data_IF_300306848848
#
_entry.id   IF_300306848848
#
_cell.length_a   1.000
_cell.length_b   1.000
_cell.length_c   1.000
_cell.angle_alpha   90.00
_cell.angle_beta   90.00
_cell.angle_gamma   90.00
#
_symmetry.space_group_name_H-M   'P 1'
#
loop_
_entity.id
_entity.type
_entity.pdbx_description
1 polymer ?
#
# COMPACT_ATOMS: atom_id res chain seq x y z
N UNK A 1 -15.79 -3.08 -65.92
CA UNK A 1 -16.87 -2.67 -64.98
C UNK A 1 -16.17 -2.10 -63.57
N UNK A 2 -15.83 -0.72 -63.40
CA UNK A 2 -15.18 -0.48 -62.08
C UNK A 2 -16.20 -0.45 -61.16
N UNK A 3 -16.28 -1.14 -59.96
CA UNK A 3 -16.53 -1.40 -58.77
C UNK A 3 -16.38 -0.29 -57.49
N UNK A 4 -17.27 0.59 -57.59
CA UNK A 4 -16.92 2.08 -56.78
C UNK A 4 -17.30 1.39 -55.12
N UNK A 5 -16.49 1.41 -54.38
CA UNK A 5 -16.80 1.14 -52.76
C UNK A 5 -16.92 2.78 -52.01
N UNK A 6 -18.43 2.70 -51.67
CA UNK A 6 -18.59 4.00 -50.59
C UNK A 6 -17.91 3.89 -49.42
N UNK A 7 -17.03 4.98 -49.51
CA UNK A 7 -16.35 5.58 -48.15
C UNK A 7 -17.10 6.28 -47.22
N UNK A 8 -17.32 4.93 -46.16
CA UNK A 8 -18.65 5.62 -44.67
C UNK A 8 -17.62 6.53 -43.88
N UNK A 9 -18.10 7.58 -43.44
CA UNK A 9 -17.09 8.75 -42.90
C UNK A 9 -17.86 8.08 -41.45
N UNK A 10 -17.15 7.81 -40.57
CA UNK A 10 -17.09 7.64 -39.30
C UNK A 10 -16.76 8.69 -38.32
N UNK A 11 -18.14 9.05 -38.11
CA UNK A 11 -18.61 9.91 -36.80
C UNK A 11 -17.38 9.94 -35.46
N UNK A 12 -16.61 10.57 -35.54
CA UNK A 12 -15.54 10.60 -33.97
C UNK A 12 -16.19 9.96 -32.53
N UNK A 13 -16.77 8.96 -31.84
CA UNK A 13 -16.71 8.46 -30.80
C UNK A 13 -16.50 9.35 -30.07
N UNK A 14 -17.36 9.89 -29.14
CA UNK A 14 -17.41 10.73 -28.18
C UNK A 14 -16.24 10.30 -26.98
N UNK A 15 -15.38 10.99 -26.63
CA UNK A 15 -14.32 10.80 -25.35
C UNK A 15 -15.71 10.65 -24.66
N UNK A 16 -15.51 8.99 -23.83
CA UNK A 16 -16.22 9.22 -22.68
C UNK A 16 -14.61 8.86 -21.57
N UNK A 17 -14.75 10.16 -20.86
CA UNK A 17 -13.46 10.30 -20.27
C UNK A 17 -13.81 9.29 -18.58
N UNK A 18 -12.87 8.35 -19.32
CA UNK A 18 -13.21 7.39 -18.22
C UNK A 18 -12.64 7.71 -17.04
N UNK A 19 -13.86 8.42 -15.97
CA UNK A 19 -13.47 8.30 -14.78
C UNK A 19 -12.88 7.87 -13.89
N UNK A 20 -11.84 7.38 -13.76
CA UNK A 20 -11.47 6.63 -13.24
C UNK A 20 -11.46 6.05 -11.48
N UNK A 21 -12.89 5.54 -11.38
CA UNK A 21 -13.61 5.27 -10.16
C UNK A 21 -12.34 5.58 -9.19
N UNK A 22 -12.83 6.28 -8.13
CA UNK A 22 -11.78 6.73 -6.52
C UNK A 22 -12.51 5.40 -6.19
N UNK A 23 -11.52 4.60 -6.10
CA UNK A 23 -11.59 3.12 -5.55
C UNK A 23 -12.41 3.77 -4.29
N UNK A 24 -13.08 3.27 -3.95
CA UNK A 24 -13.72 3.38 -2.20
C UNK A 24 -12.22 2.53 -1.28
N UNK A 25 -11.34 3.50 -0.77
CA UNK A 25 -10.62 3.27 -0.28
C UNK A 25 -11.31 3.21 1.20
N UNK A 26 -10.81 1.79 1.81
CA UNK A 26 -11.17 1.94 3.27
C UNK A 26 -10.75 2.84 3.94
N UNK A 27 -11.57 3.56 5.15
CA UNK A 27 -10.45 4.65 5.90
C UNK A 27 -10.65 3.77 7.32
N UNK A 28 -9.76 3.12 8.15
CA UNK A 28 -9.64 2.73 9.68
C UNK A 28 -8.54 3.41 10.24
N UNK A 29 -9.19 4.50 11.57
CA UNK A 29 -8.05 4.93 12.59
C UNK A 29 -7.16 3.38 12.71
N UNK A 30 -6.22 3.80 12.64
CA UNK A 30 -5.25 2.53 13.25
C UNK A 30 -5.49 2.75 15.00
N UNK A 31 -5.90 3.31 15.46
CA UNK A 31 -6.21 2.97 17.27
C UNK A 31 -8.16 2.49 17.44
N UNK A 32 -8.56 2.08 16.14
CA UNK A 32 -9.59 1.62 16.00
C UNK A 32 -9.69 0.17 16.03
N UNK A 33 -8.88 -0.77 16.73
CA UNK A 33 -8.48 -1.79 16.79
C UNK A 33 -9.21 -3.12 16.44
N UNK A 34 -10.82 -2.93 17.00
CA UNK A 34 -12.09 -3.50 16.71
C UNK A 34 -12.26 -4.04 15.27
N UNK A 35 -12.50 -2.46 14.46
CA UNK A 35 -12.85 -2.03 13.54
C UNK A 35 -11.45 -2.84 12.59
N UNK A 36 -10.19 -2.46 13.22
CA UNK A 36 -8.96 -3.10 12.25
C UNK A 36 -9.01 -4.60 12.11
N UNK A 37 -9.10 -4.97 13.44
CA UNK A 37 -8.81 -6.81 13.78
C UNK A 37 -10.32 -7.57 12.86
N UNK A 38 -11.43 -7.01 12.79
CA UNK A 38 -12.33 -6.99 11.69
C UNK A 38 -12.33 -6.89 10.26
N UNK A 39 -11.69 -6.22 9.53
CA UNK A 39 -10.79 -5.80 8.64
C UNK A 39 -9.90 -7.02 8.44
N UNK A 40 -9.01 -6.83 9.04
CA UNK A 40 -8.05 -8.00 8.92
C UNK A 40 -8.42 -9.47 8.66
N UNK A 41 -9.12 -9.88 9.92
CA UNK A 41 -9.79 -10.97 9.48
C UNK A 41 -10.69 -11.58 8.18
N UNK A 42 -11.23 -10.05 7.99
CA UNK A 42 -11.98 -10.62 6.27
C UNK A 42 -11.21 -10.63 5.30
N UNK A 43 -9.79 -10.07 5.18
CA UNK A 43 -8.98 -10.21 4.07
C UNK A 43 -8.11 -11.47 4.36
N UNK A 44 -8.29 -12.18 5.44
CA UNK A 44 -7.16 -13.20 5.66
C UNK A 44 -8.13 -14.55 5.57
N UNK A 45 -9.39 -14.56 5.87
CA UNK A 45 -10.34 -15.78 5.48
C UNK A 45 -10.49 -16.36 6.72
N UNK A 46 -10.15 -17.76 5.93
CA UNK A 46 -9.39 -18.89 6.57
C UNK A 46 -7.58 -19.12 6.96
N UNK A 47 -7.07 -18.33 6.48
CA UNK A 47 -6.01 -18.52 6.58
C UNK A 47 -5.29 -18.27 8.18
N UNK A 48 -4.04 -18.91 8.08
CA UNK A 48 -3.62 -19.41 9.61
C UNK A 48 -2.47 -18.47 9.39
N UNK A 49 -1.60 -18.78 8.89
CA UNK A 49 -0.13 -19.01 8.31
C UNK A 49 0.11 -17.29 8.44
N UNK A 50 1.12 -16.43 8.35
CA UNK A 50 1.06 -15.19 7.90
C UNK A 50 0.15 -14.12 8.22
N UNK A 51 -0.49 -14.46 9.04
CA UNK A 51 -1.44 -13.17 9.86
C UNK A 51 -0.69 -12.10 10.49
N UNK A 52 -2.06 -11.31 10.64
CA UNK A 52 -1.59 -10.24 11.06
C UNK A 52 -2.22 -9.09 12.16
N UNK A 53 -2.26 -8.64 12.94
CA UNK A 53 -3.09 -8.13 14.40
C UNK A 53 -3.08 -6.68 14.38
N UNK A 54 -3.97 -5.69 14.82
CA UNK A 54 -3.75 -4.04 15.27
C UNK A 54 -2.61 -4.25 16.15
N UNK A 55 -2.30 -4.98 16.84
CA UNK A 55 -1.05 -5.22 17.85
C UNK A 55 0.55 -5.09 17.34
N UNK A 56 0.47 -5.98 16.26
CA UNK A 56 1.58 -5.81 14.93
C UNK A 56 1.99 -4.67 14.51
N UNK A 57 0.59 -4.21 14.24
CA UNK A 57 0.82 -3.08 13.35
C UNK A 57 1.22 -1.49 13.98
N UNK A 58 1.32 -1.78 15.32
CA UNK A 58 1.83 -0.45 16.16
C UNK A 58 2.99 0.13 16.29
N UNK A 59 3.99 -1.34 16.11
CA UNK A 59 5.19 -1.20 16.39
C UNK A 59 5.80 -0.70 14.86
N UNK A 60 5.14 -1.32 13.89
CA UNK A 60 5.90 -0.72 12.07
C UNK A 60 5.55 0.27 12.06
N UNK A 61 4.30 1.14 13.05
CA UNK A 61 4.36 2.75 12.62
C UNK A 61 4.91 3.07 13.35
N UNK A 62 5.72 3.25 14.87
CA UNK A 62 6.62 3.59 15.43
C UNK A 62 7.88 3.74 14.80
N UNK A 63 8.22 2.44 14.39
CA UNK A 63 9.12 2.40 13.30
C UNK A 63 9.48 3.39 12.30
N UNK A 64 8.04 3.69 11.28
CA UNK A 64 7.90 4.26 10.02
C UNK A 64 8.58 5.48 10.93
N UNK A 65 7.86 6.06 11.82
CA UNK A 65 7.94 7.35 12.54
C UNK A 65 9.16 7.64 13.15
N UNK A 66 9.81 6.91 13.62
CA UNK A 66 11.36 6.52 13.48
C UNK A 66 12.44 7.55 12.81
N UNK A 67 11.96 6.56 11.71
CA UNK A 67 12.44 6.91 10.25
C UNK A 67 12.71 8.12 9.86
N UNK A 68 10.91 8.43 9.49
CA UNK A 68 11.06 10.06 9.15
C UNK A 68 10.96 10.59 9.76
N UNK A 69 11.21 10.87 11.17
CA UNK A 69 11.79 12.21 11.89
C UNK A 69 12.89 12.14 11.55
N UNK A 70 14.38 11.58 10.99
CA UNK A 70 15.12 11.28 10.75
C UNK A 70 15.44 12.37 9.74
N UNK A 71 14.45 12.21 8.69
CA UNK A 71 14.45 13.02 7.24
C UNK A 71 13.50 13.81 6.71
N UNK A 72 12.30 14.02 7.83
CA UNK A 72 11.86 15.24 7.71
C UNK A 72 10.93 15.92 8.80
N UNK A 73 10.37 16.97 8.88
CA UNK A 73 9.21 17.64 10.00
C UNK A 73 8.17 16.66 9.74
N UNK A 74 7.46 16.68 10.70
CA UNK A 74 6.17 15.62 10.94
C UNK A 74 4.99 16.32 9.86
N UNK A 75 5.14 17.42 9.67
CA UNK A 75 4.16 18.50 8.49
C UNK A 75 4.23 18.06 6.95
N UNK A 76 5.37 17.16 6.35
CA UNK A 76 5.55 16.67 5.40
C UNK A 76 5.28 15.79 5.27
N UNK A 77 5.16 14.86 6.40
CA UNK A 77 4.70 13.50 6.38
C UNK A 77 3.34 13.37 5.52
N UNK A 78 2.23 14.44 5.43
CA UNK A 78 1.15 14.31 4.93
C UNK A 78 1.08 13.51 3.71
N UNK A 79 0.17 12.53 3.40
CA UNK A 79 0.22 12.00 2.09
C UNK A 79 1.01 10.39 1.95
N UNK A 80 2.26 10.54 3.23
CA UNK A 80 3.17 9.13 2.52
C UNK A 80 2.26 8.12 3.54
N UNK A 81 2.12 6.84 2.21
CA UNK A 81 1.64 6.03 2.02
C UNK A 81 3.21 4.52 2.50
N UNK A 82 2.58 3.99 2.69
CA UNK A 82 3.51 2.47 3.01
C UNK A 82 2.80 1.18 3.01
N UNK A 83 2.94 0.11 2.61
CA UNK A 83 2.64 -0.50 2.88
C UNK A 83 3.27 -1.80 3.26
N UNK A 84 2.37 -2.18 4.84
CA UNK A 84 3.38 -3.05 5.79
C UNK A 84 3.09 -4.32 5.85
N UNK A 85 3.47 -5.09 6.02
CA UNK A 85 3.62 -6.99 6.08
C UNK A 85 4.18 -7.79 7.04
N UNK A 86 3.59 -8.90 7.75
CA UNK A 86 4.29 -9.21 8.68
C UNK A 86 5.39 -10.34 8.11
N UNK A 87 6.62 -9.69 8.07
CA UNK A 87 7.89 -10.11 7.45
C UNK A 87 8.21 -11.19 8.44
N UNK A 88 8.42 -12.59 7.32
CA UNK A 88 9.34 -13.78 7.83
C UNK A 88 9.61 -14.17 6.86
N UNK A 89 11.00 -14.90 7.70
CA UNK A 89 11.62 -15.45 6.66
C UNK A 89 11.45 -16.36 6.44
N UNK A 90 11.55 -16.53 4.93
CA UNK A 90 10.91 -17.64 3.88
C UNK A 90 12.35 -18.80 3.88
N UNK A 91 12.01 -19.72 4.06
CA UNK A 91 12.65 -20.69 3.94
C UNK A 91 12.90 -21.35 2.63
N UNK A 92 14.14 -21.05 1.64
CA UNK A 92 13.93 -21.88 0.24
C UNK A 92 13.87 -22.67 0.10
N UNK A 93 13.47 -24.06 1.17
CA UNK A 93 12.95 -24.98 0.63
C UNK A 93 11.17 -25.17 0.38
N UNK A 94 10.49 -23.76 1.01
CA UNK A 94 9.71 -23.80 0.47
C UNK A 94 8.94 -24.21 -0.91
N UNK A 95 8.00 -25.05 -1.27
CA UNK A 95 7.44 -24.96 -2.75
C UNK A 95 6.27 -24.45 -2.94
N UNK A 96 6.23 -23.16 -3.57
CA UNK A 96 5.65 -22.23 -3.84
C UNK A 96 5.53 -21.00 -3.65
N UNK A 97 4.62 -20.10 -4.12
CA UNK A 97 4.64 -18.45 -3.24
C UNK A 97 3.62 -18.72 -2.58
N UNK A 98 4.49 -18.55 -1.03
CA UNK A 98 3.73 -17.84 0.38
C UNK A 98 3.30 -16.64 0.29
N UNK A 99 1.61 -16.75 1.11
CA UNK A 99 1.18 -15.50 0.85
C UNK A 99 1.36 -15.00 1.92
N UNK A 100 1.35 -13.68 2.47
CA UNK A 100 0.87 -12.96 3.57
C UNK A 100 0.14 -11.84 3.58
N UNK A 101 -0.72 -11.21 4.65
CA UNK A 101 -0.69 -10.34 4.70
C UNK A 101 -0.29 -8.75 4.92
N UNK A 102 -1.12 -7.90 3.93
CA UNK A 102 -0.29 -6.82 3.50
C UNK A 102 -1.33 -5.61 4.02
N UNK A 103 -0.93 -4.74 5.25
CA UNK A 103 -2.09 -3.72 5.32
C UNK A 103 -1.08 -2.17 4.33
N UNK A 104 -1.90 -1.51 3.61
CA UNK A 104 -1.32 -0.39 3.29
C UNK A 104 -1.86 0.98 4.28
N UNK A 105 -0.87 1.45 5.30
CA UNK A 105 -1.41 3.01 6.03
C UNK A 105 -0.37 4.12 5.04
N UNK A 106 -1.74 4.85 5.42
CA UNK A 106 -1.80 6.66 4.77
C UNK A 106 -1.72 7.37 5.79
N UNK A 107 -0.86 8.19 5.99
CA UNK A 107 -0.68 9.58 6.87
C UNK A 107 -1.85 10.60 6.30
N UNK A 108 -2.42 10.92 7.15
CA UNK A 108 -4.07 12.02 7.25
C UNK A 108 -3.46 13.00 7.67
N UNK A 109 -4.42 14.11 8.18
CA UNK A 109 -3.98 14.95 8.92
C UNK A 109 -3.98 14.79 10.05
N UNK A 110 -5.25 13.69 10.79
CA UNK A 110 -5.60 13.36 11.82
C UNK A 110 -4.98 12.04 12.49
N UNK A 111 -4.22 11.17 11.66
CA UNK A 111 -3.48 10.19 11.98
C UNK A 111 -3.16 9.33 11.37
N UNK A 112 -2.47 8.14 11.43
CA UNK A 112 -2.47 7.10 10.65
C UNK A 112 -4.03 6.32 9.81
N UNK A 113 -3.74 6.28 9.19
CA UNK A 113 -5.09 5.47 8.51
C UNK A 113 -4.50 4.33 7.56
N UNK A 114 -5.52 2.94 7.92
CA UNK A 114 -5.38 2.00 6.61
C UNK A 114 -6.36 2.19 6.16
N UNK A 115 -5.71 1.69 4.41
CA UNK A 115 -6.63 2.26 3.12
C UNK A 115 -6.73 1.13 2.55
N UNK A 116 -5.61 0.06 2.39
CA UNK A 116 -5.78 -1.27 1.85
C UNK A 116 -5.64 -2.22 2.74
N UNK A 117 -6.46 -3.43 2.89
CA UNK A 117 -5.87 -4.41 3.63
C UNK A 117 -6.45 -5.86 1.74
N UNK A 118 -4.48 -6.75 1.58
CA UNK A 118 -4.86 -7.66 1.03
C UNK A 118 -4.30 -8.91 1.10
N UNK A 119 -4.07 -9.78 0.52
CA UNK A 119 -3.24 -11.20 0.67
C UNK A 119 -2.43 -11.22 -0.48
N UNK A 120 -1.18 -11.30 -0.67
CA UNK A 120 -0.26 -11.04 -1.95
C UNK A 120 0.88 -11.93 -1.01
N UNK A 121 1.90 -11.94 -1.91
CA UNK A 121 2.92 -12.90 -2.18
C UNK A 121 4.10 -12.08 -1.07
N UNK A 122 4.18 -12.87 -0.21
CA UNK A 122 4.77 -12.85 0.80
C UNK A 122 6.20 -12.13 0.89
N UNK A 123 6.67 -11.35 1.45
CA UNK A 123 8.00 -10.47 1.02
C UNK A 123 8.87 -10.77 2.35
N UNK A 124 10.21 -10.38 2.32
CA UNK A 124 11.25 -10.84 3.26
C UNK A 124 11.11 -9.22 3.94
N UNK A 125 10.59 -8.02 3.53
CA UNK A 125 11.16 -7.18 4.02
C UNK A 125 9.72 -6.36 4.90
N UNK A 126 9.44 -5.51 5.89
CA UNK A 126 8.07 -5.70 6.88
C UNK A 126 7.39 -4.50 6.56
N UNK A 127 7.94 -3.46 5.43
CA UNK A 127 8.03 -1.74 5.29
C UNK A 127 8.33 -1.71 4.32
N UNK A 128 7.07 -1.29 3.03
CA UNK A 128 7.52 -0.82 1.91
C UNK A 128 6.90 0.40 1.32
N UNK A 129 7.90 1.97 1.68
CA UNK A 129 6.94 2.88 0.99
C UNK A 129 6.72 2.88 -0.28
N UNK A 130 5.67 3.21 -0.30
CA UNK A 130 4.92 2.92 -1.63
C UNK A 130 4.75 4.90 -2.10
N UNK A 131 4.54 5.24 -1.17
CA UNK A 131 4.81 6.86 -1.95
C UNK A 131 5.55 7.84 -0.27
N UNK A 132 6.39 8.41 -0.91
CA UNK A 132 6.92 8.92 0.12
C UNK A 132 6.63 10.35 -0.01
N UNK A 133 6.97 11.35 1.21
CA UNK A 133 6.52 12.57 1.19
C UNK A 133 7.44 13.29 0.00
N UNK A 134 6.63 14.24 -0.46
CA UNK A 134 7.73 15.13 -1.39
C UNK A 134 8.48 16.03 -0.57
N UNK A 135 9.92 15.22 -0.20
CA UNK A 135 10.60 16.18 0.47
C UNK A 135 11.18 17.30 -0.60
N UNK A 136 11.14 18.51 0.46
CA UNK A 136 11.84 19.41 -0.87
C UNK A 136 13.51 19.35 -1.41
N UNK A 137 14.23 18.88 -0.40
CA UNK A 137 15.73 18.60 -0.94
C UNK A 137 16.36 17.36 -0.71
N UNK A 138 15.72 16.22 -0.74
CA UNK A 138 16.29 14.87 -0.43
C UNK A 138 16.16 13.53 -0.81
N UNK A 139 15.23 13.13 -1.93
CA UNK A 139 14.76 12.35 -2.26
C UNK A 139 15.88 10.97 -2.48
N UNK A 140 17.16 11.57 -2.88
CA UNK A 140 17.87 10.38 -2.96
C UNK A 140 18.80 9.87 -1.56
N UNK A 141 18.51 10.21 -0.64
CA UNK A 141 19.35 9.72 0.83
C UNK A 141 18.16 8.62 1.27
N UNK A 142 16.92 8.87 0.85
CA UNK A 142 15.89 8.24 1.40
C UNK A 142 15.72 6.69 1.33
N UNK A 143 15.90 6.67 -0.03
CA UNK A 143 15.54 4.93 -0.36
C UNK A 143 17.18 4.25 0.08
N UNK A 144 18.62 5.06 0.47
CA UNK A 144 19.18 4.71 0.90
C UNK A 144 19.29 4.21 2.34
N UNK A 145 18.63 4.89 2.91
CA UNK A 145 18.76 4.56 4.76
C UNK A 145 17.42 3.43 4.68
N UNK A 146 16.40 3.47 4.32
CA UNK A 146 15.23 2.39 4.41
C UNK A 146 15.96 0.98 3.80
N UNK A 147 16.59 1.04 3.22
CA UNK A 147 17.65 -0.48 2.65
C UNK A 147 18.85 -0.76 3.65
N UNK A 148 18.88 0.28 4.41
CA UNK A 148 20.15 0.29 5.71
C UNK A 148 19.99 -0.25 6.87
N UNK A 149 18.91 0.35 7.16
CA UNK A 149 17.74 -0.70 8.82
C UNK A 149 17.95 -2.29 8.34
N UNK A 150 18.69 -2.66 8.40
CA UNK A 150 18.56 -4.52 8.34
C UNK A 150 19.23 -4.64 10.02
#
# INVERSE_FOLDING_TARGET
>A
MLNQQSITKRKPSSHQTIKINKENKMKINVKDSKKLNKAIKAAEGKSWARTMTAEDIQPLISDIESVLRLMAPKKEWLGSTFDLTNAHHIACSYFGYPKSTFVRIERFTSGWFVTRISREDAKNIAIFPVKLPKFSNSERHVRKVFNSVK
#
